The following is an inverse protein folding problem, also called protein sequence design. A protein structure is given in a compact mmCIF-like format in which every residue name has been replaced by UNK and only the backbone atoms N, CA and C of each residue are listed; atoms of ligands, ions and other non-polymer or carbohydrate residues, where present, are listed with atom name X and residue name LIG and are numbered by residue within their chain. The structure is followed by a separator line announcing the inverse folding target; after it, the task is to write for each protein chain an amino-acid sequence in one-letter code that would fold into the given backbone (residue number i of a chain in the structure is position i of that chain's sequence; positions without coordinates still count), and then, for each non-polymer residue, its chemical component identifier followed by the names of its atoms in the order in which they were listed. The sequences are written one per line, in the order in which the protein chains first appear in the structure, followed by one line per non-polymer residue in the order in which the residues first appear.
data_IF_634871369250
#
_entry.id   IF_634871369250
#
_cell.length_a   1.000
_cell.length_b   1.000
_cell.length_c   1.000
_cell.angle_alpha   90.00
_cell.angle_beta   90.00
_cell.angle_gamma   90.00
#
_symmetry.space_group_name_H-M   'P 1'
#
loop_
_entity.id
_entity.type
_entity.pdbx_description
1 polymer ?
#
# COMPACT_ATOMS: atom_id res chain seq x y z
N UNK A 1 17.43 3.11 -0.62
CA UNK A 1 16.11 2.47 -1.38
C UNK A 1 14.89 2.29 -0.10
N UNK A 2 13.74 2.13 -1.26
CA UNK A 2 12.51 2.36 -0.54
C UNK A 2 11.72 1.12 0.47
N UNK A 3 12.78 -0.03 0.09
CA UNK A 3 12.23 -1.37 0.68
C UNK A 3 11.18 -1.75 -0.21
N UNK A 4 10.13 -3.03 0.68
CA UNK A 4 9.10 -3.25 -0.10
C UNK A 4 7.66 -2.51 -0.37
N UNK A 5 6.87 -2.64 -1.01
CA UNK A 5 5.77 -1.97 -1.36
C UNK A 5 4.93 -1.66 -0.25
N UNK A 6 4.99 -2.49 0.90
CA UNK A 6 4.08 -2.14 2.04
C UNK A 6 4.47 -1.22 2.79
N UNK A 7 5.82 -1.04 2.77
CA UNK A 7 6.31 0.06 3.42
C UNK A 7 6.02 1.17 3.31
N UNK A 8 5.85 1.54 2.19
CA UNK A 8 5.10 2.95 0.92
C UNK A 8 3.60 3.18 1.99
N UNK A 9 2.61 1.65 1.20
CA UNK A 9 1.37 1.74 1.55
C UNK A 9 1.02 1.56 3.21
N UNK A 10 1.89 1.56 3.95
CA UNK A 10 1.53 1.45 5.17
C UNK A 10 2.08 3.05 5.82
N UNK A 11 3.07 3.87 5.04
CA UNK A 11 3.58 4.99 5.37
C UNK A 11 2.21 6.23 6.41
N UNK A 12 3.03 6.32 7.32
CA UNK A 12 2.31 7.72 8.07
C UNK A 12 3.00 9.01 7.65
N UNK A 13 3.87 9.30 6.72
CA UNK A 13 4.83 10.28 6.02
C UNK A 13 3.91 10.79 5.01
N UNK A 14 3.61 12.57 5.43
CA UNK A 14 2.24 13.23 5.01
C UNK A 14 3.34 13.41 3.33
N UNK A 15 3.86 13.45 2.84
CA UNK A 15 4.24 13.38 1.91
C UNK A 15 3.99 12.24 0.59
N UNK A 16 4.48 10.90 1.21
CA UNK A 16 4.08 9.46 0.90
C UNK A 16 2.87 9.26 0.78
N UNK A 17 1.91 9.93 1.69
CA UNK A 17 0.34 9.90 1.63
C UNK A 17 -0.08 10.67 0.52
N UNK A 18 0.35 11.96 0.20
CA UNK A 18 -0.23 12.98 -0.44
C UNK A 18 -0.17 12.24 -1.84
N UNK A 19 1.13 12.12 -2.15
CA UNK A 19 1.91 10.92 -3.13
C UNK A 19 0.65 9.73 -3.94
N UNK A 20 0.54 9.10 -3.05
CA UNK A 20 -0.30 8.09 -3.09
C UNK A 20 -1.58 8.17 -3.14
N UNK A 21 -2.19 9.19 -2.54
CA UNK A 21 -3.81 10.01 -2.84
C UNK A 21 -3.82 10.62 -4.23
N UNK A 22 -2.76 11.07 -4.82
CA UNK A 22 -2.94 12.11 -6.12
C UNK A 22 -3.46 13.73 -5.42
N UNK A 23 -3.40 13.71 -4.26
CA UNK A 23 -4.20 14.94 -3.60
C UNK A 23 -2.81 16.39 -4.11
N UNK A 24 -3.11 17.37 -4.28
CA UNK A 24 -2.86 18.76 -5.20
C UNK A 24 -2.51 19.48 -3.87
N UNK A 25 -3.16 19.20 -2.90
CA UNK A 25 -2.86 20.22 -1.72
C UNK A 25 -2.08 19.35 -0.80
N UNK A 26 -0.66 19.65 -0.14
CA UNK A 26 0.34 19.06 0.81
C UNK A 26 1.67 19.46 0.67
N UNK A 27 2.34 18.76 1.35
CA UNK A 27 3.76 18.96 1.34
C UNK A 27 4.37 19.25 0.16
N UNK A 28 4.60 18.04 -0.55
CA UNK A 28 4.79 17.89 -2.26
C UNK A 28 4.03 18.82 -3.21
N UNK A 29 5.20 19.88 -3.63
CA UNK A 29 5.16 20.92 -4.51
C UNK A 29 3.96 22.12 -3.68
N UNK A 30 4.36 22.45 -3.05
CA UNK A 30 3.89 23.82 -2.31
C UNK A 30 4.67 24.85 -1.45
N UNK A 31 5.91 24.08 -1.05
CA UNK A 31 7.01 24.95 -0.09
C UNK A 31 7.21 26.05 -0.80
N UNK A 32 8.36 26.00 -1.95
CA UNK A 32 8.91 26.64 -2.32
C UNK A 32 8.88 27.81 -2.99
N UNK A 33 7.63 28.22 -4.58
CA UNK A 33 7.35 29.04 -5.29
C UNK A 33 5.73 29.80 -5.23
N UNK A 34 4.99 29.61 -4.09
CA UNK A 34 4.13 29.94 -3.98
C UNK A 34 3.58 30.85 -2.73
N UNK A 35 2.98 31.96 -2.97
CA UNK A 35 2.51 32.71 -1.51
C UNK A 35 1.68 32.02 -0.71
N UNK A 36 1.85 32.50 0.28
CA UNK A 36 1.03 31.72 1.46
C UNK A 36 -0.47 32.35 1.71
N UNK A 37 -0.78 33.61 0.58
CA UNK A 37 -2.12 33.92 0.59
C UNK A 37 -2.86 33.67 -0.61
N UNK A 38 -1.74 32.96 -1.86
CA UNK A 38 -2.67 32.05 -2.98
C UNK A 38 -2.59 30.84 -2.64
N UNK A 39 -2.19 30.18 -1.64
CA UNK A 39 -2.48 29.15 -1.30
C UNK A 39 -3.72 28.86 -0.52
N UNK A 40 -3.78 30.07 0.26
CA UNK A 40 -5.28 29.91 1.41
C UNK A 40 -6.19 30.43 0.56
N UNK A 41 -6.09 31.21 -0.65
CA UNK A 41 -7.36 31.15 -1.63
C UNK A 41 -7.57 30.04 -2.44
N UNK A 42 -6.70 29.27 -2.76
CA UNK A 42 -6.85 27.89 -3.27
C UNK A 42 -7.48 26.52 -2.74
N UNK A 43 -6.99 26.64 -1.38
CA UNK A 43 -7.35 25.75 -0.82
C UNK A 43 -9.36 26.36 0.03
N UNK A 44 -9.41 27.46 0.01
CA UNK A 44 -10.65 27.88 -0.06
C UNK A 44 -11.81 27.53 -0.79
N UNK A 45 -10.99 27.41 -2.19
CA UNK A 45 -11.54 27.05 -3.09
C UNK A 45 -11.55 25.62 -3.40
N UNK A 46 -10.95 24.70 -3.06
CA UNK A 46 -10.88 23.26 -2.97
C UNK A 46 -11.61 22.80 -1.92
N UNK A 47 -12.00 23.46 -1.19
CA UNK A 47 -12.53 23.14 -0.38
C UNK A 47 -14.57 23.31 -0.37
N UNK A 48 -14.69 24.49 -1.19
CA UNK A 48 -16.13 25.32 -1.56
C UNK A 48 -16.22 24.05 -2.56
N UNK A 49 -15.41 23.39 -3.46
CA UNK A 49 -15.42 22.57 -4.68
C UNK A 49 -15.80 21.03 -3.59
N UNK A 50 -15.83 20.84 -2.39
CA UNK A 50 -15.55 19.19 -2.10
C UNK A 50 -14.44 18.70 -2.55
N UNK A 51 -13.43 19.02 -3.14
CA UNK A 51 -12.64 18.47 -3.21
C UNK A 51 -11.38 17.87 -2.32
N UNK A 52 -11.34 18.94 -1.25
CA UNK A 52 -11.15 19.18 0.31
C UNK A 52 -11.57 17.50 0.89
N UNK A 53 -12.31 16.96 0.27
CA UNK A 53 -13.02 16.17 1.01
C UNK A 53 -13.02 14.62 0.26
N UNK A 54 -12.01 14.20 -0.50
CA UNK A 54 -12.10 13.17 -1.17
C UNK A 54 -11.36 12.22 -0.16
N UNK A 55 -12.06 11.52 0.40
CA UNK A 55 -12.04 10.82 1.67
C UNK A 55 -10.74 9.75 1.80
N UNK A 56 -10.17 10.06 2.62
CA UNK A 56 -8.86 9.36 3.65
C UNK A 56 -8.14 8.32 2.95
N UNK A 57 -8.91 7.43 2.33
CA UNK A 57 -9.03 5.90 1.64
C UNK A 57 -8.03 6.16 0.84
N UNK A 58 -6.53 5.62 0.83
CA UNK A 58 -5.86 4.95 -0.20
C UNK A 58 -6.10 3.99 -0.66
N UNK A 59 -7.10 3.85 -1.69
CA UNK A 59 -6.93 3.01 -2.43
C UNK A 59 -5.83 2.80 -3.70
N UNK A 60 -4.93 1.69 -3.54
CA UNK A 60 -3.92 1.39 -4.40
C UNK A 60 -4.37 0.28 -5.05
N UNK A 61 -5.28 0.23 -6.82
CA UNK A 61 -5.09 -1.00 -7.25
C UNK A 61 -4.18 -2.29 -6.60
N UNK A 62 -4.94 -3.62 -6.77
CA UNK A 62 -4.39 -5.03 -6.54
C UNK A 62 -3.41 -4.93 -7.85
N UNK A 63 -2.32 -5.70 -7.38
CA UNK A 63 -1.00 -6.15 -8.78
C UNK A 63 -1.47 -7.19 -9.12
N UNK A 64 -1.76 -6.74 -10.80
CA UNK A 64 -2.04 -7.52 -11.89
C UNK A 64 -1.13 -8.55 -12.18
N UNK A 65 -2.03 -9.96 -11.72
CA UNK A 65 -1.28 -11.20 -12.21
C UNK A 65 -0.67 -11.70 -13.62
N UNK A 66 -0.20 -12.40 -13.87
CA UNK A 66 0.42 -12.88 -15.58
C UNK A 66 -0.97 -13.47 -16.32
N UNK A 67 -0.98 -13.39 -17.51
CA UNK A 67 -2.55 -13.99 -18.44
C UNK A 67 -2.33 -15.08 -18.15
N UNK A 68 -2.87 -15.86 -18.15
CA UNK A 68 -3.40 -16.83 -18.36
C UNK A 68 -2.26 -17.92 -19.72
N UNK A 69 -2.08 -19.01 -19.34
CA UNK A 69 -0.69 -20.05 -20.14
C UNK A 69 0.48 -19.43 -20.41
N UNK A 70 0.86 -18.52 -19.98
CA UNK A 70 2.23 -18.20 -19.39
C UNK A 70 2.98 -18.87 -18.17
N UNK A 71 4.55 -18.79 -18.15
CA UNK A 71 5.11 -20.31 -17.27
C UNK A 71 5.03 -18.76 -15.92
N UNK A 72 5.34 -19.48 -14.87
CA UNK A 72 5.81 -18.76 -13.82
C UNK A 72 6.81 -18.03 -13.27
N UNK A 73 6.12 -16.65 -13.31
CA UNK A 73 7.54 -15.73 -13.17
C UNK A 73 8.66 -16.02 -11.46
N UNK A 74 9.46 -16.77 -11.95
CA UNK A 74 10.53 -17.18 -11.01
C UNK A 74 10.78 -15.88 -9.98
N UNK A 75 10.70 -14.18 -10.46
CA UNK A 75 11.53 -13.39 -10.16
C UNK A 75 10.49 -12.93 -8.97
N UNK A 76 9.04 -13.32 -8.66
CA UNK A 76 7.89 -12.96 -7.69
C UNK A 76 8.51 -13.54 -6.05
N UNK A 77 8.82 -15.27 -6.67
CA UNK A 77 9.53 -16.32 -5.52
C UNK A 77 10.68 -15.73 -5.22
N UNK A 78 11.52 -15.10 -5.97
CA UNK A 78 12.76 -14.42 -5.14
C UNK A 78 12.83 -13.23 -4.77
N UNK A 79 11.45 -12.52 -5.33
CA UNK A 79 11.44 -11.14 -4.43
C UNK A 79 10.57 -11.50 -2.88
N UNK A 80 9.81 -12.26 -2.80
CA UNK A 80 8.84 -13.06 -1.97
C UNK A 80 10.18 -13.56 -0.37
N UNK A 81 10.98 -14.39 -1.40
CA UNK A 81 12.33 -14.75 -0.12
C UNK A 81 12.97 -13.49 0.27
N UNK A 82 13.58 -12.49 -0.27
CA UNK A 82 14.12 -11.13 0.18
C UNK A 82 13.27 -10.52 1.01
N UNK A 83 11.92 -10.57 0.65
CA UNK A 83 11.13 -9.71 1.42
C UNK A 83 10.53 -10.49 3.37
N UNK A 84 10.67 -11.55 3.40
CA UNK A 84 10.77 -12.36 4.26
C UNK A 84 11.59 -12.54 4.69
N UNK A 85 12.99 -12.63 3.87
CA UNK A 85 14.47 -12.74 5.22
C UNK A 85 14.74 -11.26 5.94
N UNK A 86 14.23 -10.45 5.18
CA UNK A 86 14.34 -8.53 5.78
C UNK A 86 12.96 -8.22 6.82
N UNK A 87 12.13 -9.20 6.83
CA UNK A 87 10.49 -9.12 7.70
C UNK A 87 10.48 -8.21 8.60
N UNK A 88 12.02 -8.62 9.92
CA UNK A 88 12.10 -8.47 11.24
C UNK A 88 12.26 -7.06 11.02
N UNK A 89 13.18 -6.42 10.11
CA UNK A 89 14.01 -4.92 10.20
C UNK A 89 12.84 -3.73 9.51
N UNK A 90 11.41 -4.76 9.18
CA UNK A 90 10.55 -3.53 8.65
C UNK A 90 9.84 -3.19 9.48
N UNK A 91 9.05 -1.99 9.53
CA UNK A 91 7.89 -1.31 10.44
C UNK A 91 6.99 -2.18 10.49
N UNK A 92 6.07 -2.33 11.71
CA UNK A 92 5.16 -2.82 12.32
C UNK A 92 4.27 -3.36 11.56
N UNK A 93 3.50 -1.93 10.95
CA UNK A 93 2.42 -2.23 9.60
C UNK A 93 3.17 -2.78 8.49
N UNK A 94 3.93 -2.73 8.00
CA UNK A 94 4.33 -2.76 7.05
C UNK A 94 4.60 -4.23 7.10
N UNK A 95 4.49 -5.03 8.60
CA UNK A 95 5.02 -6.65 8.47
C UNK A 95 3.93 -7.01 8.38
N UNK A 96 3.07 -6.50 9.30
CA UNK A 96 1.41 -6.81 9.26
C UNK A 96 0.93 -6.93 7.62
N UNK A 97 0.76 -5.86 7.28
CA UNK A 97 0.52 -5.74 5.63
C UNK A 97 1.44 -6.84 4.55
N UNK A 98 2.47 -7.12 4.90
CA UNK A 98 3.07 -8.42 3.88
C UNK A 98 2.54 -9.43 4.92
N UNK A 99 2.28 -9.71 6.22
CA UNK A 99 1.19 -11.49 6.34
C UNK A 99 0.21 -11.71 5.91
N UNK A 100 -0.39 -10.86 5.76
CA UNK A 100 -1.94 -10.57 5.25
C UNK A 100 -1.73 -10.79 3.84
N UNK A 101 -1.00 -10.10 2.81
CA UNK A 101 -0.73 -10.57 1.61
C UNK A 101 -0.29 -11.87 1.25
N UNK A 102 0.12 -12.31 2.19
CA UNK A 102 0.80 -13.84 1.94
C UNK A 102 -0.50 -14.85 1.21
N UNK A 103 -0.42 -15.37 0.40
CA UNK A 103 -1.11 -16.72 -0.35
C UNK A 103 -1.04 -18.38 1.12
N UNK A 104 -1.76 -18.83 1.07
CA UNK A 104 -1.83 -20.31 1.59
C UNK A 104 -0.72 -21.27 1.30
N UNK A 105 0.51 -20.74 0.01
CA UNK A 105 1.05 -21.65 -0.48
C UNK A 105 2.44 -20.91 -0.09
N UNK A 106 2.26 -19.94 0.14
CA UNK A 106 3.31 -18.98 0.60
C UNK A 106 3.42 -19.30 2.55
N UNK A 107 2.15 -18.99 3.31
CA UNK A 107 2.37 -19.26 4.31
C UNK A 107 2.97 -20.96 4.75
N UNK A 108 2.45 -21.88 3.84
CA UNK A 108 3.17 -23.27 4.16
C UNK A 108 4.82 -23.31 3.87
N UNK A 109 5.32 -22.37 2.88
CA UNK A 109 6.57 -22.44 2.31
C UNK A 109 7.64 -21.67 3.93
N UNK A 110 6.62 -20.39 4.12
CA UNK A 110 7.64 -19.75 5.17
C UNK A 110 7.81 -20.47 7.00
N UNK A 111 6.45 -21.37 6.81
CA UNK A 111 6.22 -22.18 8.07
C UNK A 111 5.37 -21.20 8.86
N UNK A 112 4.59 -20.42 8.68
CA UNK A 112 3.66 -19.36 9.51
C UNK A 112 2.26 -19.76 9.68
N UNK A 113 2.72 -20.16 10.71
CA UNK A 113 1.01 -20.11 11.49
C UNK A 113 0.19 -19.37 10.77
N UNK A 114 -1.05 -20.04 10.23
CA UNK A 114 -2.58 -19.49 9.89
C UNK A 114 -3.12 -19.14 11.03
N UNK A 115 -3.40 -17.64 11.04
CA UNK A 115 -4.55 -17.29 12.37
C UNK A 115 -5.88 -16.89 11.59
N UNK A 116 -7.06 -17.46 11.44
CA UNK A 116 -8.24 -17.33 10.93
C UNK A 116 -9.18 -15.56 11.10
N UNK A 117 -8.28 -14.92 12.54
CA UNK A 117 -8.49 -13.76 12.94
C UNK A 117 -8.13 -12.20 12.33
N UNK A 118 -7.37 -12.46 11.60
CA UNK A 118 -6.04 -11.23 11.34
C UNK A 118 -6.66 -10.76 9.93
N UNK A 119 -7.79 -11.06 9.24
CA UNK A 119 -8.34 -10.64 8.01
C UNK A 119 -9.17 -9.38 8.23
N UNK A 120 -9.36 -8.74 8.74
CA UNK A 120 -10.15 -7.95 8.68
C UNK A 120 -10.06 -6.49 8.23
N UNK A 121 -9.01 -6.14 8.14
CA UNK A 121 -7.77 -5.02 7.29
C UNK A 121 -7.94 -4.48 6.06
N UNK A 122 -7.95 -5.90 5.37
CA UNK A 122 -8.05 -5.16 3.63
C UNK A 122 -9.03 -6.22 3.37
N UNK A 123 -9.71 -6.02 2.21
CA UNK A 123 -10.50 -6.88 1.56
C UNK A 123 -10.00 -7.21 0.72
N UNK A 124 -9.02 -8.07 0.61
CA UNK A 124 -8.23 -9.58 -0.50
C UNK A 124 -9.32 -10.35 -0.64
N UNK A 125 -9.64 -10.22 -2.21
CA UNK A 125 -10.55 -11.50 -2.48
C UNK A 125 -9.31 -12.96 -2.37
N UNK A 126 -9.95 -13.53 -1.18
CA UNK A 126 -9.42 -15.01 -1.44
C UNK A 126 -10.27 -16.04 -1.90
N UNK A 127 -10.23 -16.49 -2.63
CA UNK A 127 -11.25 -17.44 -3.18
C UNK A 127 -11.56 -18.82 -2.44
N UNK A 128 -12.62 -18.93 -2.14
CA UNK A 128 -13.34 -19.98 -0.94
C UNK A 128 -12.63 -21.60 -1.62
N UNK A 129 -12.44 -22.16 0.00
CA UNK A 129 -11.58 -23.47 -0.81
C UNK A 129 -13.40 -24.81 -1.40
N UNK A 130 -12.61 -25.03 -2.60
CA UNK A 130 -13.95 -26.24 -2.60
C UNK A 130 -13.55 -27.20 -2.17
N UNK A 131 -14.57 -27.96 -1.43
CA UNK A 131 -14.92 -29.25 -0.33
C UNK A 131 -14.35 -30.20 -1.01
#
# INVERSE_FOLDING_TARGET
MFGPREVLLTSEEPVVQQFLQGRRAGPIGMSEEKDSAQMQAEMAQLREQGAAARDDITFVDPQYEPSAGLPERRAVQRRKDRVMEMLHTLPLKAQQAIRESLTEDDLVRYEIPWDPGSTEVINVHRPFPIQ
#
